data_IF_762987502640
#
_entry.id   IF_762987502640
#
_cell.length_a   1.000
_cell.length_b   1.000
_cell.length_c   1.000
_cell.angle_alpha   90.00
_cell.angle_beta   90.00
_cell.angle_gamma   90.00
#
_symmetry.space_group_name_H-M   'P 1'
#
loop_
_entity.id
_entity.type
_entity.pdbx_description
1 polymer ?
#
# COMPACT_ATOMS: atom_id res chain seq x y z
N UNK A 1 -16.11 -28.78 -0.76
CA UNK A 1 -16.77 -29.91 -0.79
C UNK A 1 -15.99 -31.05 -0.35
N UNK A 2 -15.91 -32.14 -0.29
CA UNK A 2 -15.59 -33.54 0.40
C UNK A 2 -13.63 -33.49 -0.10
N UNK A 3 -12.65 -33.14 1.13
CA UNK A 3 -11.85 -32.77 0.86
C UNK A 3 -11.13 -31.12 0.81
N UNK A 4 -12.18 -30.50 0.65
CA UNK A 4 -11.69 -29.35 1.27
C UNK A 4 -11.16 -29.14 2.55
N UNK A 5 -9.95 -28.15 2.19
CA UNK A 5 -9.27 -27.80 3.80
C UNK A 5 -10.07 -26.57 4.24
N UNK A 6 -10.20 -27.14 5.66
CA UNK A 6 -11.31 -25.89 6.62
C UNK A 6 -10.25 -25.34 7.40
N UNK A 7 -10.40 -24.14 8.35
CA UNK A 7 -9.41 -23.43 9.33
C UNK A 7 -10.99 -23.54 11.02
N UNK A 8 -10.89 -24.54 11.61
CA UNK A 8 -11.47 -23.95 12.97
C UNK A 8 -11.06 -23.24 14.00
N UNK A 9 -11.61 -22.05 13.93
CA UNK A 9 -11.00 -20.83 14.91
C UNK A 9 -10.21 -21.90 16.43
N UNK A 10 -10.40 -22.40 16.68
CA UNK A 10 -10.13 -23.22 18.06
C UNK A 10 -9.19 -24.52 18.12
N UNK A 11 -9.71 -25.37 17.08
CA UNK A 11 -8.98 -26.19 16.60
C UNK A 11 -7.38 -26.22 15.44
N UNK A 12 -7.85 -25.47 14.76
CA UNK A 12 -6.66 -25.05 13.15
C UNK A 12 -7.15 -25.58 11.98
N UNK A 13 -6.52 -25.98 11.32
CA UNK A 13 -6.49 -26.54 10.21
C UNK A 13 -6.89 -28.46 10.02
N UNK A 14 -8.40 -28.78 8.98
CA UNK A 14 -8.87 -29.69 9.46
C UNK A 14 -8.93 -29.47 8.05
N UNK A 15 -9.53 -31.19 7.48
CA UNK A 15 -10.45 -31.02 5.85
C UNK A 15 -11.66 -31.91 6.47
N UNK A 16 -12.82 -30.99 5.58
CA UNK A 16 -14.04 -31.42 5.43
C UNK A 16 -14.58 -32.74 4.83
N UNK A 17 -15.11 -33.42 5.09
CA UNK A 17 -14.98 -35.15 4.60
C UNK A 17 -16.77 -35.14 4.10
N UNK A 18 -17.47 -35.05 4.91
CA UNK A 18 -18.93 -35.30 4.62
C UNK A 18 -19.98 -34.51 5.73
N UNK A 19 -20.88 -34.58 5.12
CA UNK A 19 -22.42 -34.06 6.31
C UNK A 19 -22.79 -35.49 6.90
N UNK A 20 -23.05 -35.65 7.58
CA UNK A 20 -23.34 -36.93 8.72
C UNK A 20 -24.75 -36.61 9.58
N UNK A 21 -25.68 -37.30 9.51
CA UNK A 21 -26.35 -37.15 11.01
C UNK A 21 -26.20 -37.84 11.87
N UNK A 22 -26.15 -37.08 13.28
CA UNK A 22 -25.96 -37.87 14.63
C UNK A 22 -27.47 -38.00 15.61
N UNK A 23 -27.99 -39.25 15.76
CA UNK A 23 -28.93 -39.30 17.28
C UNK A 23 -28.33 -39.22 18.35
N UNK A 24 -28.30 -37.80 18.54
CA UNK A 24 -27.89 -37.50 19.81
C UNK A 24 -29.65 -37.41 21.01
N UNK A 25 -29.33 -38.09 22.17
CA UNK A 25 -30.33 -37.53 23.83
C UNK A 25 -32.14 -37.70 22.57
N UNK A 26 -32.50 -38.65 21.46
CA UNK A 26 -33.05 -38.74 20.69
C UNK A 26 -33.58 -37.73 19.35
N UNK A 27 -32.80 -36.82 19.42
CA UNK A 27 -32.89 -36.04 18.35
C UNK A 27 -32.10 -36.23 17.43
N UNK A 28 -32.16 -35.71 15.98
CA UNK A 28 -30.99 -35.75 14.88
C UNK A 28 -30.95 -34.47 15.08
N UNK A 29 -29.54 -34.42 14.70
CA UNK A 29 -28.93 -33.30 14.61
C UNK A 29 -27.54 -33.28 13.08
N UNK A 30 -27.45 -32.33 12.54
CA UNK A 30 -26.98 -32.56 11.09
C UNK A 30 -25.44 -32.10 11.57
N UNK A 31 -24.24 -32.71 11.21
CA UNK A 31 -22.72 -32.44 11.70
C UNK A 31 -22.08 -32.18 10.58
N UNK A 32 -20.99 -31.47 10.39
CA UNK A 32 -20.13 -31.17 9.56
C UNK A 32 -18.55 -32.65 10.26
N UNK A 33 -18.87 -33.28 9.57
CA UNK A 33 -17.42 -34.29 9.96
C UNK A 33 -15.97 -33.57 9.20
N UNK A 34 -15.34 -33.04 10.08
CA UNK A 34 -14.02 -32.62 10.13
C UNK A 34 -12.75 -33.74 10.07
N UNK A 35 -11.93 -33.92 9.20
CA UNK A 35 -10.53 -34.89 9.91
C UNK A 35 -9.44 -34.02 10.12
N UNK A 36 -8.48 -34.16 11.22
CA UNK A 36 -7.54 -33.33 11.82
C UNK A 36 -6.23 -34.63 11.87
N UNK A 37 -5.28 -34.25 12.27
CA UNK A 37 -3.97 -35.36 12.20
C UNK A 37 -4.31 -36.79 13.01
N UNK A 38 -3.37 -37.32 12.62
CA UNK A 38 -3.87 -38.68 13.45
C UNK A 38 -5.26 -39.93 12.86
N UNK A 39 -5.77 -38.82 12.18
CA UNK A 39 -7.13 -39.70 11.78
C UNK A 39 -8.36 -39.33 12.88
N UNK A 40 -8.33 -38.14 13.71
CA UNK A 40 -8.73 -37.97 14.38
C UNK A 40 -10.13 -36.77 13.63
N UNK A 41 -11.46 -36.98 14.49
CA UNK A 41 -12.60 -36.35 13.92
C UNK A 41 -13.30 -35.20 14.59
N UNK A 42 -13.76 -34.40 14.22
CA UNK A 42 -14.59 -33.63 15.23
C UNK A 42 -15.76 -33.65 13.99
N UNK A 43 -17.41 -33.48 14.80
CA UNK A 43 -18.23 -33.36 14.70
C UNK A 43 -18.70 -32.01 15.03
N UNK A 44 -18.81 -31.17 13.90
CA UNK A 44 -19.38 -29.62 14.35
C UNK A 44 -20.80 -29.40 13.88
N UNK A 45 -21.71 -29.25 14.71
CA UNK A 45 -23.10 -28.99 14.24
C UNK A 45 -23.22 -27.79 13.00
N UNK A 46 -23.94 -27.88 11.88
CA UNK A 46 -24.29 -27.15 10.72
C UNK A 46 -24.39 -25.66 11.36
N UNK A 47 -25.31 -25.29 12.58
CA UNK A 47 -25.74 -24.59 12.91
C UNK A 47 -24.28 -23.50 13.83
N UNK A 48 -23.08 -24.40 13.92
CA UNK A 48 -22.00 -23.43 14.33
C UNK A 48 -20.98 -23.15 13.21
N UNK A 49 -21.21 -23.29 11.99
CA UNK A 49 -20.80 -23.77 10.62
C UNK A 49 -19.70 -21.74 10.61
N UNK A 50 -20.21 -20.69 11.18
CA UNK A 50 -19.15 -19.87 11.61
C UNK A 50 -18.26 -19.45 12.06
N UNK A 51 -17.50 -21.08 13.19
CA UNK A 51 -16.69 -21.11 13.40
C UNK A 51 -15.78 -21.45 12.57
N UNK A 52 -15.92 -22.05 11.35
CA UNK A 52 -14.97 -22.40 10.32
C UNK A 52 -15.31 -21.85 8.98
N UNK A 53 -13.59 -21.48 8.38
CA UNK A 53 -13.52 -20.36 7.57
C UNK A 53 -12.99 -21.95 6.33
N UNK A 54 -13.28 -20.85 5.23
CA UNK A 54 -12.21 -22.16 3.85
C UNK A 54 -10.83 -21.57 3.93
N UNK A 55 -9.97 -22.76 3.80
CA UNK A 55 -8.51 -22.50 3.32
C UNK A 55 -7.84 -22.42 1.82
N UNK A 56 -7.60 -21.37 1.63
CA UNK A 56 -7.31 -21.16 -0.12
C UNK A 56 -6.45 -22.42 -0.90
N UNK A 57 -5.64 -23.01 -0.65
CA UNK A 57 -4.96 -24.21 -0.88
C UNK A 57 -5.08 -25.36 -0.77
N UNK A 58 -4.63 -26.17 -1.54
CA UNK A 58 -4.85 -27.99 -1.39
C UNK A 58 -3.57 -28.11 -0.13
N UNK A 59 -3.92 -28.43 0.94
CA UNK A 59 -3.24 -29.20 1.79
C UNK A 59 -2.86 -30.62 2.05
N UNK A 60 -1.41 -31.09 2.11
CA UNK A 60 -1.12 -32.22 2.21
C UNK A 60 -1.79 -32.65 3.58
N UNK A 61 -1.71 -34.12 4.39
CA UNK A 61 -2.46 -34.57 5.05
C UNK A 61 -1.87 -34.69 6.09
N UNK A 62 -0.06 -34.31 6.22
CA UNK A 62 0.69 -33.79 7.13
C UNK A 62 0.70 -32.33 7.76
N UNK A 63 -0.17 -31.12 7.08
CA UNK A 63 -0.21 -30.09 7.40
C UNK A 63 -1.87 -29.95 8.31
N UNK A 64 -2.20 -31.11 8.24
CA UNK A 64 -3.12 -30.98 9.36
C UNK A 64 -2.94 -30.88 11.23
N UNK A 65 -3.70 -30.27 11.68
CA UNK A 65 -3.53 -29.66 13.23
C UNK A 65 -4.05 -31.02 13.79
N UNK A 66 -3.43 -30.96 14.90
CA UNK A 66 -3.74 -32.01 16.34
C UNK A 66 -5.26 -31.17 17.09
N UNK A 67 -5.99 -32.67 17.13
CA UNK A 67 -7.20 -31.68 17.76
C UNK A 67 -7.04 -31.66 19.33
N UNK A 68 -7.14 -30.76 19.80
CA UNK A 68 -6.83 -30.56 21.15
C UNK A 68 -5.39 -29.90 21.37
N UNK A 69 -4.23 -29.80 20.19
CA UNK A 69 -2.96 -29.54 20.33
C UNK A 69 -2.56 -28.23 20.94
N UNK A 70 -1.23 -27.72 21.61
CA UNK A 70 -1.11 -26.78 21.91
C UNK A 70 -0.67 -25.79 20.54
N UNK A 71 0.23 -26.16 19.26
CA UNK A 71 0.67 -26.18 18.73
C UNK A 71 -0.73 -24.67 17.91
N UNK A 72 -1.73 -24.79 17.99
CA UNK A 72 -2.30 -23.92 17.11
C UNK A 72 -2.83 -22.92 18.06
N UNK A 73 -3.09 -22.98 19.19
CA UNK A 73 -2.95 -22.14 19.77
C UNK A 73 -1.65 -20.87 20.11
N UNK A 74 -0.46 -21.78 20.05
CA UNK A 74 0.89 -21.21 19.88
C UNK A 74 1.19 -20.09 18.96
N UNK A 75 0.20 -21.02 17.68
CA UNK A 75 0.90 -20.27 16.31
C UNK A 75 -0.23 -18.58 16.69
N UNK A 76 -1.17 -18.93 16.64
CA UNK A 76 -2.42 -17.18 16.74
C UNK A 76 -1.79 -16.57 17.82
N UNK A 77 -1.46 -17.03 19.05
CA UNK A 77 -0.74 -16.14 19.81
C UNK A 77 0.47 -15.59 19.44
N UNK A 78 1.53 -15.82 18.91
CA UNK A 78 2.59 -15.70 18.05
C UNK A 78 2.17 -14.68 16.96
N UNK A 79 1.39 -15.15 16.44
CA UNK A 79 0.63 -13.80 15.39
C UNK A 79 -0.21 -12.36 15.77
N UNK A 80 -1.24 -13.21 17.20
CA UNK A 80 -1.78 -11.96 17.68
C UNK A 80 -0.55 -10.78 18.18
N UNK A 81 0.44 -11.31 18.96
CA UNK A 81 1.43 -10.54 19.33
C UNK A 81 2.49 -9.99 18.27
N UNK A 82 2.82 -10.59 17.08
CA UNK A 82 3.19 -9.70 15.68
C UNK A 82 2.24 -8.86 15.20
N UNK A 83 0.93 -8.70 15.54
CA UNK A 83 -0.12 -8.19 14.59
C UNK A 83 -0.30 -6.56 15.80
N UNK A 84 -0.21 -6.91 17.39
CA UNK A 84 -0.29 -6.08 18.22
C UNK A 84 0.78 -5.25 17.97
N UNK A 85 2.10 -5.65 17.70
CA UNK A 85 3.54 -4.84 17.60
C UNK A 85 3.50 -3.97 16.37
N UNK A 86 2.82 -4.73 15.17
CA UNK A 86 3.22 -3.95 13.88
C UNK A 86 1.81 -2.85 14.15
N UNK A 87 0.39 -2.95 15.09
CA UNK A 87 -0.41 -1.73 15.29
C UNK A 87 -0.09 -0.47 16.17
N UNK A 88 0.92 -1.05 17.25
CA UNK A 88 1.64 -0.18 17.86
C UNK A 88 2.66 0.81 16.87
N UNK A 89 3.69 0.19 16.08
CA UNK A 89 4.16 0.72 15.35
C UNK A 89 3.45 1.96 14.44
N UNK A 90 2.68 1.51 13.64
CA UNK A 90 1.74 2.31 12.90
C UNK A 90 0.71 3.00 13.71
N UNK A 91 0.39 3.47 15.10
CA UNK A 91 -0.17 3.53 15.48
C UNK A 91 0.31 5.26 16.14
N UNK A 92 2.52 4.99 16.81
CA UNK A 92 3.13 5.66 17.28
C UNK A 92 3.54 6.92 15.58
N UNK A 93 3.35 6.24 14.27
CA UNK A 93 3.83 6.67 13.04
C UNK A 93 2.80 7.65 13.16
N UNK A 94 1.52 7.54 13.03
CA UNK A 94 0.36 8.23 12.87
C UNK A 94 0.33 9.25 14.02
N UNK A 95 0.65 9.35 14.92
CA UNK A 95 0.78 9.85 15.98
C UNK A 95 1.89 10.97 15.81
N UNK A 96 2.94 10.11 15.76
CA UNK A 96 4.03 11.74 15.02
C UNK A 96 3.58 13.03 14.16
N UNK A 97 2.82 12.15 12.86
CA UNK A 97 2.28 12.62 12.21
C UNK A 97 1.64 13.70 12.61
N UNK A 98 0.08 13.76 13.48
CA UNK A 98 -0.79 14.30 13.50
C UNK A 98 0.18 15.66 14.49
N UNK A 99 0.83 15.75 15.11
CA UNK A 99 1.85 16.38 15.87
C UNK A 99 3.01 17.38 15.54
N UNK A 100 2.68 16.55 13.91
CA UNK A 100 4.28 17.16 13.14
C UNK A 100 3.56 18.32 12.22
N UNK A 101 4.78 19.66 12.41
CA UNK A 101 4.07 20.57 11.33
C UNK A 101 5.42 20.33 9.82
N UNK A 102 4.13 20.54 8.71
CA UNK A 102 4.95 20.73 7.77
C UNK A 102 4.84 22.05 7.15
N UNK A 103 5.43 22.34 6.11
CA UNK A 103 5.60 23.70 5.39
C UNK A 103 4.59 23.56 4.28
N UNK A 104 3.84 24.83 4.37
CA UNK A 104 2.73 24.98 3.52
C UNK A 104 3.42 24.84 1.87
N UNK A 105 2.41 24.61 0.91
CA UNK A 105 2.81 24.74 -0.50
C UNK A 105 2.16 25.08 -0.88
N UNK A 106 2.24 26.84 -1.52
CA UNK A 106 1.24 27.71 -1.98
C UNK A 106 2.38 28.12 -3.19
N UNK A 107 1.67 28.31 -4.33
CA UNK A 107 1.82 28.47 -5.30
C UNK A 107 1.16 29.55 -6.38
N UNK A 108 1.68 30.34 -7.04
CA UNK A 108 0.67 31.56 -7.64
C UNK A 108 -0.74 30.97 -8.44
N UNK A 109 -1.41 31.27 -8.34
CA UNK A 109 -2.65 30.76 -9.05
C UNK A 109 -2.28 30.60 -10.56
N UNK A 110 -1.97 31.88 -11.16
CA UNK A 110 -2.15 32.22 -12.94
C UNK A 110 -0.82 30.88 -13.43
N UNK A 111 0.25 30.46 -12.79
CA UNK A 111 0.73 29.49 -13.01
C UNK A 111 0.49 27.96 -13.09
N UNK A 112 -0.53 27.40 -11.72
CA UNK A 112 -1.34 26.55 -11.97
C UNK A 112 -2.54 26.51 -12.73
N UNK A 113 -2.99 27.57 -12.65
CA UNK A 113 -4.28 27.60 -14.20
C UNK A 113 -3.93 27.05 -15.61
N UNK A 114 -2.70 28.00 -15.61
CA UNK A 114 -1.90 27.72 -17.23
C UNK A 114 -1.61 25.95 -16.97
N UNK A 115 -1.18 25.41 -16.28
CA UNK A 115 -0.65 24.26 -15.69
C UNK A 115 -1.92 23.30 -15.95
N UNK A 116 -3.03 23.77 -15.28
CA UNK A 116 -4.36 23.03 -15.72
C UNK A 116 -4.89 22.93 -16.60
N UNK A 117 -4.86 23.94 -17.55
CA UNK A 117 -5.28 24.41 -19.27
C UNK A 117 -5.05 22.96 -20.23
N UNK A 118 -3.59 22.65 -19.54
CA UNK A 118 -3.17 21.73 -20.63
C UNK A 118 -3.37 20.39 -20.63
N UNK A 119 -4.25 19.76 -19.53
CA UNK A 119 -5.22 18.92 -19.29
C UNK A 119 -6.11 18.70 -20.99
N UNK A 120 -5.81 17.71 -21.32
CA UNK A 120 -6.63 17.54 -22.91
C UNK A 120 -7.87 16.78 -22.67
N UNK A 121 -8.26 16.56 -21.37
CA UNK A 121 -9.64 16.15 -20.95
C UNK A 121 -10.59 16.97 -20.16
N UNK A 122 -12.38 16.71 -19.68
CA UNK A 122 -13.09 16.99 -18.65
C UNK A 122 -12.74 16.40 -17.57
N UNK A 123 -12.42 17.14 -16.40
CA UNK A 123 -12.56 16.49 -15.25
C UNK A 123 -13.76 15.45 -14.97
N UNK A 124 -13.40 14.80 -14.19
CA UNK A 124 -14.55 13.83 -13.53
C UNK A 124 -14.96 14.60 -12.62
N UNK A 125 -16.15 14.37 -12.07
CA UNK A 125 -16.55 15.32 -10.06
C UNK A 125 -15.55 14.33 -9.67
N UNK A 126 -14.78 13.36 -9.39
CA UNK A 126 -14.44 12.07 -8.44
C UNK A 126 -13.14 12.77 -8.54
N UNK A 127 -12.53 12.89 -9.60
CA UNK A 127 -11.10 13.95 -10.22
C UNK A 127 -11.02 15.22 -9.39
N UNK A 128 -12.17 15.81 -9.53
CA UNK A 128 -11.90 17.31 -9.16
C UNK A 128 -12.03 17.27 -7.54
N UNK A 129 -12.85 16.08 -7.25
CA UNK A 129 -12.50 16.32 -5.74
C UNK A 129 -11.48 15.73 -4.91
N UNK A 130 -10.52 14.89 -5.39
CA UNK A 130 -9.17 13.99 -5.20
C UNK A 130 -8.38 14.83 -5.18
N UNK A 131 -8.72 15.73 -6.24
CA UNK A 131 -7.32 16.98 -6.66
C UNK A 131 -7.73 18.29 -5.28
N UNK A 132 -8.76 18.28 -5.19
CA UNK A 132 -9.26 19.45 -4.13
C UNK A 132 -8.70 18.82 -2.84
N UNK A 133 -8.80 17.60 -2.51
CA UNK A 133 -8.48 17.01 -1.28
C UNK A 133 -7.13 17.30 -0.98
N UNK A 134 -6.67 16.92 -2.08
CA UNK A 134 -5.19 16.54 -2.11
C UNK A 134 -4.31 18.54 -1.56
N UNK A 135 -5.11 19.13 -2.63
CA UNK A 135 -4.50 20.69 -2.59
C UNK A 135 -4.85 21.13 -1.39
N UNK A 136 -5.72 20.91 -0.42
CA UNK A 136 -6.35 21.49 0.99
C UNK A 136 -5.12 20.89 1.72
N UNK A 137 -4.69 19.04 1.41
CA UNK A 137 -4.25 19.20 2.55
C UNK A 137 -2.74 19.61 2.66
N UNK A 138 -2.24 20.15 1.25
CA UNK A 138 -0.81 20.60 1.24
C UNK A 138 -1.02 21.74 1.40
N UNK A 139 -2.12 22.51 1.42
CA UNK A 139 -2.14 24.08 2.26
C UNK A 139 -2.41 24.14 3.80
N UNK A 140 -2.66 22.99 4.16
CA UNK A 140 -2.71 22.65 5.71
C UNK A 140 -1.97 22.52 6.67
N UNK A 141 -0.48 22.79 6.04
CA UNK A 141 0.66 22.63 7.11
C UNK A 141 0.90 21.27 8.18
N UNK A 142 0.21 20.21 7.34
CA UNK A 142 0.64 19.12 8.12
C UNK A 142 0.70 18.22 7.19
N UNK A 143 1.91 17.32 7.25
CA UNK A 143 2.15 15.68 6.69
C UNK A 143 0.99 15.46 6.11
N UNK A 144 0.36 15.65 4.97
CA UNK A 144 -0.49 14.50 4.36
C UNK A 144 -0.19 12.69 4.23
N UNK A 145 -0.62 12.06 4.21
CA UNK A 145 -1.00 10.25 4.09
C UNK A 145 -2.51 10.03 3.13
N UNK A 146 -2.27 10.27 1.97
CA UNK A 146 -3.54 9.92 1.50
C UNK A 146 -3.25 8.77 0.24
N UNK A 147 -4.72 7.68 0.10
CA UNK A 147 -5.02 6.47 -0.51
C UNK A 147 -5.58 7.47 -1.35
N UNK A 148 -5.24 7.44 -2.81
CA UNK A 148 -6.30 7.63 -3.64
C UNK A 148 -6.99 6.22 -4.52
N UNK A 149 -7.66 6.18 -4.21
CA UNK A 149 -8.37 4.75 -4.81
C UNK A 149 -9.14 5.27 -6.20
N UNK A 150 -9.09 4.36 -7.32
CA UNK A 150 -9.81 4.21 -8.50
C UNK A 150 -8.88 3.32 -9.47
N UNK A 151 -10.37 2.76 -10.75
CA UNK A 151 -9.63 1.75 -11.47
C UNK A 151 -8.56 2.14 -12.74
N UNK A 152 -8.11 1.13 -13.16
CA UNK A 152 -7.37 1.55 -13.97
C UNK A 152 -7.57 2.56 -15.41
N UNK A 153 -6.96 3.12 -15.91
CA UNK A 153 -7.23 4.39 -16.60
C UNK A 153 -8.48 5.66 -16.04
N UNK A 154 -8.30 5.42 -14.74
CA UNK A 154 -9.37 7.08 -14.04
C UNK A 154 -8.53 7.87 -14.08
N UNK A 155 -7.18 7.97 -14.66
CA UNK A 155 -6.47 9.13 -14.40
C UNK A 155 -6.06 9.55 -13.25
N UNK A 156 -5.95 8.69 -12.60
CA UNK A 156 -5.38 8.65 -11.03
C UNK A 156 -4.03 9.74 -10.74
N UNK A 157 -3.03 9.45 -12.27
CA UNK A 157 -2.03 10.48 -12.88
C UNK A 157 -2.52 11.71 -12.81
N UNK A 158 -2.87 12.50 -13.39
CA UNK A 158 -3.34 14.05 -12.98
C UNK A 158 -3.28 14.16 -11.55
N UNK A 159 -4.03 13.47 -11.08
CA UNK A 159 -3.79 14.14 -9.07
C UNK A 159 -2.59 13.92 -8.88
N UNK A 160 -1.54 13.07 -9.20
CA UNK A 160 -0.25 13.23 -8.92
C UNK A 160 0.54 14.44 -9.95
N UNK A 161 0.51 14.79 -11.37
CA UNK A 161 1.22 15.70 -11.47
C UNK A 161 0.23 16.97 -10.77
N UNK A 162 -0.72 17.04 -10.36
CA UNK A 162 -0.90 18.52 -9.65
C UNK A 162 -0.30 18.58 -8.76
N UNK A 163 -0.66 17.40 -7.47
CA UNK A 163 0.62 17.63 -6.97
C UNK A 163 1.73 17.93 -6.64
N UNK A 164 2.41 17.05 -7.90
CA UNK A 164 3.62 17.22 -7.88
C UNK A 164 3.91 18.81 -8.17
N UNK A 165 3.20 19.31 -9.07
CA UNK A 165 3.52 20.61 -10.12
C UNK A 165 3.33 21.28 -8.43
N UNK A 166 2.36 22.25 -7.94
CA UNK A 166 2.21 22.60 -6.65
C UNK A 166 3.83 22.67 -5.85
N UNK A 167 3.95 21.43 -5.33
CA UNK A 167 5.16 20.78 -4.42
C UNK A 167 6.76 21.30 -5.35
N UNK A 168 6.84 21.21 -6.61
CA UNK A 168 8.18 21.82 -6.95
C UNK A 168 8.32 22.79 -7.50
N UNK A 169 7.15 23.63 -7.83
CA UNK A 169 6.74 24.68 -8.26
C UNK A 169 7.24 25.79 -6.80
N UNK A 170 7.03 25.13 -5.67
CA UNK A 170 7.22 25.54 -4.35
C UNK A 170 8.61 25.27 -3.77
N UNK A 171 9.54 24.82 -4.72
CA UNK A 171 11.39 24.29 -4.64
C UNK A 171 11.62 23.38 -3.96
N UNK A 172 10.58 22.70 -3.77
CA UNK A 172 10.46 21.35 -2.72
C UNK A 172 10.61 20.05 -4.02
N UNK A 173 11.14 19.00 -3.58
CA UNK A 173 11.40 17.97 -3.97
C UNK A 173 10.63 17.12 -4.38
N UNK A 174 10.26 16.21 -5.29
CA UNK A 174 8.94 14.99 -5.85
C UNK A 174 9.49 13.85 -5.80
N UNK A 175 9.65 13.29 -5.18
CA UNK A 175 10.04 11.44 -5.69
C UNK A 175 8.46 10.72 -5.93
N UNK A 176 8.39 10.21 -7.05
CA UNK A 176 7.69 9.11 -7.52
C UNK A 176 8.08 7.87 -7.61
N UNK A 177 7.28 6.67 -6.99
CA UNK A 177 7.79 5.43 -7.04
C UNK A 177 6.89 4.79 -8.03
N UNK A 178 7.43 3.51 -8.36
CA UNK A 178 6.70 2.70 -9.66
C UNK A 178 7.36 1.69 -9.64
N UNK A 179 6.48 0.39 -9.68
CA UNK A 179 6.74 -1.12 -9.11
C UNK A 179 7.58 -1.25 -9.88
N UNK A 180 7.29 -0.94 -11.44
CA UNK A 180 8.54 -1.71 -12.79
C UNK A 180 9.56 -0.53 -13.26
N UNK A 181 10.42 -0.77 -13.93
CA UNK A 181 11.17 0.33 -14.81
C UNK A 181 10.35 0.65 -16.31
N UNK A 182 9.36 -0.08 -16.39
CA UNK A 182 8.79 0.12 -17.62
C UNK A 182 7.84 1.49 -17.29
N UNK A 183 6.85 1.04 -15.90
CA UNK A 183 5.95 1.85 -15.33
C UNK A 183 6.63 3.38 -15.06
N UNK A 184 8.03 3.13 -14.44
CA UNK A 184 8.50 4.54 -14.61
C UNK A 184 8.93 5.36 -15.81
N UNK A 185 9.48 4.01 -16.35
CA UNK A 185 9.88 5.24 -17.61
C UNK A 185 8.88 5.86 -18.61
N UNK A 186 6.90 5.62 -18.57
CA UNK A 186 5.95 6.18 -18.83
C UNK A 186 5.81 7.47 -17.93
N UNK A 187 6.28 6.99 -16.77
CA UNK A 187 5.59 8.43 -15.68
C UNK A 187 6.83 9.61 -16.31
N UNK A 188 7.92 8.80 -16.59
CA UNK A 188 8.72 9.88 -16.70
C UNK A 188 8.71 10.71 -17.97
N UNK A 189 7.98 10.01 -19.05
CA UNK A 189 7.94 10.65 -20.43
C UNK A 189 6.14 11.24 -20.25
N UNK A 190 5.33 10.90 -19.46
CA UNK A 190 4.14 12.01 -19.05
C UNK A 190 4.46 13.22 -18.62
N UNK A 191 5.03 13.06 -17.36
CA UNK A 191 5.81 14.30 -16.83
C UNK A 191 6.58 15.04 -17.79
N UNK A 192 7.49 14.65 -18.36
CA UNK A 192 8.38 15.99 -19.06
C UNK A 192 7.42 16.14 -20.21
N UNK A 193 6.61 15.83 -20.57
CA UNK A 193 5.52 16.40 -21.64
C UNK A 193 5.06 16.99 -21.12
N UNK A 194 4.29 16.78 -19.80
CA UNK A 194 3.49 17.97 -19.43
C UNK A 194 3.87 19.16 -18.44
N UNK A 195 5.22 18.96 -17.58
CA UNK A 195 5.82 20.16 -17.58
C UNK A 195 6.88 21.16 -18.40
N UNK A 196 6.57 20.38 -19.56
CA UNK A 196 7.53 21.41 -20.87
C UNK A 196 7.11 23.05 -20.90
N UNK A 197 8.18 23.74 -20.55
CA UNK A 197 8.24 24.98 -20.71
C UNK A 197 8.06 25.89 -19.27
N UNK A 198 8.25 24.28 -18.22
CA UNK A 198 8.06 25.15 -16.81
C UNK A 198 9.53 24.82 -16.49
N UNK A 199 9.67 25.37 -15.42
CA UNK A 199 11.72 25.62 -14.83
C UNK A 199 11.57 24.71 -13.68
N UNK A 200 11.01 23.14 -14.03
CA UNK A 200 11.01 22.02 -13.41
C UNK A 200 12.10 20.66 -14.01
N UNK A 201 13.04 20.80 -13.28
CA UNK A 201 13.99 19.30 -13.45
C UNK A 201 13.73 17.80 -13.18
N UNK A 202 13.32 17.71 -14.52
CA UNK A 202 12.74 16.17 -14.13
C UNK A 202 13.78 14.76 -14.71
N UNK A 203 14.31 13.68 -13.28
CA UNK A 203 15.40 13.26 -13.53
C UNK A 203 14.32 11.35 -12.86
N UNK A 204 14.79 10.57 -13.90
CA UNK A 204 14.56 8.99 -13.83
C UNK A 204 15.65 8.24 -13.27
N UNK A 205 15.28 7.84 -12.30
CA UNK A 205 16.68 6.57 -11.80
C UNK A 205 15.41 5.03 -11.62
N UNK A 206 15.83 4.37 -12.50
CA UNK A 206 15.76 3.09 -12.99
C UNK A 206 17.00 2.11 -13.17
N UNK A 207 16.54 0.89 -13.61
CA UNK A 207 17.92 -0.33 -13.79
C UNK A 207 18.87 0.62 -15.24
N UNK A 208 17.82 1.12 -16.24
CA UNK A 208 17.70 1.50 -17.40
C UNK A 208 18.72 2.40 -17.80
N UNK A 209 18.82 3.46 -16.26
CA UNK A 209 19.54 4.89 -16.52
C UNK A 209 20.69 4.43 -16.51
N UNK A 210 21.70 4.82 -17.31
CA UNK A 210 22.68 5.02 -18.08
C UNK A 210 23.95 5.66 -16.94
N UNK A 211 23.50 6.76 -16.79
CA UNK A 211 24.53 7.58 -16.09
C UNK A 211 23.77 7.62 -14.50
N UNK A 212 23.89 6.34 -13.86
CA UNK A 212 23.11 6.35 -12.21
C UNK A 212 23.90 7.76 -11.45
N UNK A 213 24.77 7.59 -11.06
CA UNK A 213 25.61 8.84 -10.89
C UNK A 213 25.83 10.10 -10.89
N UNK A 214 25.21 10.64 -11.25
CA UNK A 214 25.42 11.84 -12.37
C UNK A 214 24.01 12.34 -11.61
N UNK A 215 22.85 11.30 -12.00
CA UNK A 215 21.27 11.16 -11.61
C UNK A 215 21.14 11.63 -10.00
N UNK A 216 22.61 10.60 -9.39
CA UNK A 216 22.15 10.99 -7.58
C UNK A 216 22.74 11.78 -7.36
N UNK A 217 23.67 12.55 -7.77
CA UNK A 217 24.29 13.99 -7.39
C UNK A 217 23.36 14.85 -7.54
N UNK A 218 22.34 14.46 -8.62
CA UNK A 218 21.38 15.67 -9.11
C UNK A 218 20.02 15.60 -8.08
N UNK A 219 20.11 14.52 -7.59
CA UNK A 219 19.12 14.37 -6.55
C UNK A 219 19.26 15.17 -5.08
N UNK A 220 20.78 14.73 -4.55
CA UNK A 220 21.19 14.86 -3.55
C UNK A 220 22.05 16.13 -3.45
N UNK A 221 22.00 17.05 -4.66
CA UNK A 221 21.47 18.52 -4.44
C UNK A 221 20.67 19.01 -4.90
N UNK A 222 19.47 18.92 -4.46
CA UNK A 222 18.58 19.47 -5.22
C UNK A 222 18.25 20.15 -6.48
N UNK A 223 18.96 19.29 -7.42
CA UNK A 223 18.73 20.14 -8.81
C UNK A 223 18.09 19.54 -9.80
N UNK A 224 17.80 18.71 -9.21
CA UNK A 224 16.51 17.78 -9.82
C UNK A 224 15.02 18.00 -9.16
N UNK A 225 14.24 18.71 -9.90
CA UNK A 225 12.96 18.82 -8.79
C UNK A 225 11.92 17.61 -8.28
N UNK A 226 11.85 16.84 -9.61
CA UNK A 226 10.84 15.84 -9.98
C UNK A 226 11.54 14.43 -10.23
N UNK A 227 12.06 13.34 -9.53
CA UNK A 227 12.53 12.30 -9.43
C UNK A 227 10.96 10.91 -9.20
N UNK A 228 11.36 10.48 -10.62
CA UNK A 228 10.50 9.10 -11.47
C UNK A 228 11.67 7.83 -11.32
N UNK A 229 10.98 7.02 -10.33
CA UNK A 229 11.74 5.48 -10.61
C UNK A 229 10.99 4.39 -9.62
N UNK A 230 11.71 3.38 -9.43
CA UNK A 230 11.64 2.14 -9.01
C UNK A 230 12.13 2.20 -7.52
N UNK A 231 12.23 1.05 -6.55
CA UNK A 231 12.43 0.47 -5.47
C UNK A 231 14.38 1.15 -5.41
N UNK A 232 14.63 1.57 -6.36
CA UNK A 232 16.32 2.14 -6.29
C UNK A 232 16.17 3.34 -6.13
N UNK A 233 14.87 4.41 -5.29
CA UNK A 233 14.93 5.63 -4.95
C UNK A 233 15.04 5.23 -3.48
N UNK A 234 14.64 4.17 -2.74
CA UNK A 234 14.80 3.68 -1.57
C UNK A 234 16.74 3.48 -1.23
N UNK A 235 16.99 3.51 -2.15
CA UNK A 235 18.51 2.83 -1.85
C UNK A 235 19.25 4.11 -0.98
N UNK A 236 20.54 3.34 -0.14
CA UNK A 236 21.29 4.18 1.30
C UNK A 236 22.28 5.35 0.37
N UNK A 237 22.10 5.34 -1.14
CA UNK A 237 23.26 6.33 -1.99
C UNK A 237 22.44 7.86 -2.19
N UNK A 238 21.24 7.54 -2.11
CA UNK A 238 19.74 8.67 -2.43
C UNK A 238 19.46 9.51 -1.10
N UNK A 239 19.98 10.96 -0.71
CA UNK A 239 19.58 12.18 -0.11
C UNK A 239 19.24 13.03 -0.42
N UNK A 240 17.61 12.69 -1.04
CA UNK A 240 16.82 14.15 -0.90
C UNK A 240 17.28 15.45 -0.43
N UNK A 241 17.90 16.43 -1.06
CA UNK A 241 18.00 17.96 -0.14
C UNK A 241 16.95 18.53 0.31
N UNK A 242 15.64 18.66 -0.60
CA UNK A 242 14.46 18.95 0.34
C UNK A 242 12.77 18.11 -0.15
N UNK A 243 13.04 16.75 0.21
CA UNK A 243 11.55 16.55 0.04
C UNK A 243 10.54 17.23 0.56
N UNK A 244 9.38 17.09 -0.51
CA UNK A 244 8.39 18.22 0.04
C UNK A 244 6.66 16.92 -0.11
N UNK A 245 7.33 15.78 -1.23
CA UNK A 245 5.92 14.76 -1.54
C UNK A 245 6.64 13.61 -2.19
N UNK A 246 6.32 12.56 -1.48
CA UNK A 246 6.11 11.02 -1.52
C UNK A 246 4.97 10.48 -3.03
N UNK A 247 5.19 10.11 -3.55
CA UNK A 247 4.43 9.47 -4.74
C UNK A 247 4.08 8.13 -4.96
N UNK A 248 3.33 7.25 -4.39
CA UNK A 248 3.76 5.75 -4.51
C UNK A 248 2.44 5.31 -5.54
N UNK A 249 2.84 5.05 -6.76
CA UNK A 249 1.86 4.15 -7.48
C UNK A 249 2.11 2.25 -7.95
N UNK A 250 0.95 2.14 -7.52
CA UNK A 250 0.33 0.55 -7.43
C UNK A 250 1.47 0.20 -5.79
N UNK A 251 0.88 0.87 -4.39
CA UNK A 251 1.28 0.13 -3.36
C UNK A 251 1.87 -1.26 -3.24
N UNK A 252 0.14 -1.68 -3.60
CA UNK A 252 0.48 -3.60 -3.41
C UNK A 252 1.66 -3.97 -4.05
N UNK A 253 1.97 -3.93 -4.81
CA UNK A 253 3.14 -4.45 -5.15
C UNK A 253 4.87 -4.06 -4.58
N UNK A 254 4.56 -3.18 -2.94
CA UNK A 254 5.76 -2.98 -2.46
C UNK A 254 5.84 -4.04 -1.68
N UNK A 255 6.59 -4.55 -1.15
CA UNK A 255 6.68 -5.11 0.15
C UNK A 255 7.01 -4.35 1.37
N UNK A 256 6.18 -4.66 2.68
CA UNK A 256 6.43 -5.22 3.78
C UNK A 256 7.55 -3.89 4.00
N UNK A 257 8.87 -4.26 4.31
CA UNK A 257 9.78 -3.56 4.45
C UNK A 257 10.61 -2.58 3.39
N UNK A 258 9.61 -2.33 2.49
CA UNK A 258 10.14 -1.02 1.49
C UNK A 258 8.86 -0.26 2.11
N UNK A 259 7.73 -0.64 2.79
CA UNK A 259 6.76 0.22 3.26
C UNK A 259 7.33 0.83 4.43
N UNK A 260 8.18 -0.29 5.02
CA UNK A 260 8.52 0.33 6.43
C UNK A 260 9.60 1.33 6.42
N UNK A 261 10.25 1.48 5.35
CA UNK A 261 11.61 2.45 4.85
C UNK A 261 10.55 3.75 4.73
N UNK A 262 9.80 3.79 3.59
CA UNK A 262 9.04 4.59 3.17
C UNK A 262 8.00 5.41 4.80
N UNK A 263 7.94 4.69 5.27
CA UNK A 263 6.84 5.06 6.64
C UNK A 263 7.75 5.12 7.79
N UNK A 264 8.78 4.86 7.87
CA UNK A 264 10.08 5.14 8.69
C UNK A 264 11.13 6.35 8.91
N UNK A 265 11.70 6.41 7.59
CA UNK A 265 12.77 7.50 6.98
C UNK A 265 12.27 9.18 7.93
N UNK A 266 11.36 9.25 7.14
CA UNK A 266 10.99 10.60 8.14
C UNK A 266 9.47 11.07 8.25
N UNK A 267 8.31 10.95 8.53
CA UNK A 267 6.88 10.69 9.11
C UNK A 267 6.77 11.78 9.30
N UNK A 268 7.39 13.00 9.55
CA UNK A 268 7.37 14.08 10.02
C UNK A 268 7.35 15.50 9.20
N UNK A 269 7.79 15.29 8.42
CA UNK A 269 7.91 16.86 6.66
C UNK A 269 7.77 16.16 6.00
N UNK A 270 6.75 15.11 5.14
CA UNK A 270 6.84 15.17 3.96
C UNK A 270 5.23 14.60 3.44
N UNK A 271 4.75 15.17 2.54
CA UNK A 271 3.18 15.04 2.17
C UNK A 271 3.66 13.38 1.32
N UNK A 272 2.63 12.20 1.41
CA UNK A 272 2.88 11.20 0.70
C UNK A 272 1.22 11.02 0.18
N UNK A 273 1.16 10.59 -0.79
CA UNK A 273 -0.10 10.04 -1.67
C UNK A 273 0.68 8.43 -2.41
N UNK A 274 -0.57 7.65 -1.51
CA UNK A 274 -0.72 6.26 -2.29
C UNK A 274 -1.82 5.79 -3.50
N UNK A 275 -1.25 5.25 -4.72
CA UNK A 275 -2.44 4.75 -5.67
C UNK A 275 -2.79 3.31 -5.34
N UNK A 276 -4.20 2.94 -5.36
CA UNK A 276 -4.10 1.35 -5.32
C UNK A 276 -5.43 0.77 -6.01
#
# INVERSE_FOLDING_TARGET
>A
MPGDAVVHIEHGIGKFQSLVTLDINNAKHECLLLKYANDDKLYLPVENIDVLSRYGSDISEESLDKLGGISWGSRKEKLKKRIKFLAEELMAVAAKRQISSAEIINVPEDFYEEFCSRFPFEETNDQFNAIHSVINDLEKGQPMDRLICGDVGFGKTEVALRASFLTAMSGKQVAILAPTTLLARQHYETFKSRFRGFPVNISELSRLTSKKDDVIKKINSGSSDIVIGTHSLLGDKIEFNDLGLLIIDEEQHFGVKHLSLIHISEPTRRYAISYA
#
